data_IF_358337169051
#
_entry.id   IF_358337169051
#
_cell.length_a   1.000
_cell.length_b   1.000
_cell.length_c   1.000
_cell.angle_alpha   90.00
_cell.angle_beta   90.00
_cell.angle_gamma   90.00
#
_symmetry.space_group_name_H-M   'P 1'
#
loop_
_entity.id
_entity.type
_entity.pdbx_description
1 polymer ?
#
# COMPACT_ATOMS: atom_id res chain seq x y z
N UNK A 1 -7.77 10.93 58.69
CA UNK A 1 -8.82 11.12 58.29
C UNK A 1 -7.76 11.47 56.81
N UNK A 2 -6.97 10.71 56.55
CA UNK A 2 -6.11 11.26 55.07
C UNK A 2 -5.66 9.83 54.22
N UNK A 3 -6.93 8.88 54.21
CA UNK A 3 -6.18 7.26 53.23
C UNK A 3 -6.86 6.63 52.41
N UNK A 4 -7.84 7.57 51.96
CA UNK A 4 -9.17 6.57 50.90
C UNK A 4 -9.17 7.28 49.48
N UNK A 5 -8.76 8.63 49.21
CA UNK A 5 -7.99 8.99 47.52
C UNK A 5 -7.17 8.57 46.89
N UNK A 6 -6.05 7.59 47.32
CA UNK A 6 -5.39 6.86 46.25
C UNK A 6 -5.61 5.78 45.65
N UNK A 7 -6.78 5.30 45.70
CA UNK A 7 -7.46 4.07 45.47
C UNK A 7 -8.08 4.12 43.88
N UNK A 8 -8.78 5.78 44.02
CA UNK A 8 -9.85 6.01 42.51
C UNK A 8 -9.12 6.56 41.84
N UNK A 9 -7.60 7.36 42.08
CA UNK A 9 -6.79 7.84 40.82
C UNK A 9 -6.32 6.91 40.23
N UNK A 10 -5.57 5.56 40.68
CA UNK A 10 -5.48 3.98 39.94
C UNK A 10 -6.34 3.60 38.96
N UNK A 11 -7.57 3.69 39.06
CA UNK A 11 -8.71 3.13 38.00
C UNK A 11 -9.11 3.88 36.59
N UNK A 12 -8.63 4.77 36.83
CA UNK A 12 -8.66 5.73 35.74
C UNK A 12 -8.32 6.35 34.42
N UNK A 13 -6.74 5.34 34.85
CA UNK A 13 -5.59 5.27 33.94
C UNK A 13 -5.77 3.85 33.27
N UNK A 14 -5.92 2.97 33.83
CA UNK A 14 -6.68 1.41 32.79
C UNK A 14 -7.42 1.39 32.14
N UNK A 15 -8.44 2.30 31.98
CA UNK A 15 -9.76 2.00 31.06
C UNK A 15 -9.77 3.02 29.83
N UNK A 16 -7.85 3.32 29.42
CA UNK A 16 -7.74 4.34 28.16
C UNK A 16 -7.39 3.15 26.89
N UNK A 17 -7.05 2.23 27.13
CA UNK A 17 -6.32 1.11 26.79
C UNK A 17 -7.62 -0.07 25.96
N UNK A 18 -8.62 0.19 26.30
CA UNK A 18 -9.89 -0.69 25.81
C UNK A 18 -10.57 0.51 23.91
N UNK A 19 -9.39 0.91 23.70
CA UNK A 19 -9.97 1.79 22.04
C UNK A 19 -10.17 0.16 21.82
N UNK A 20 -11.59 -0.13 21.92
CA UNK A 20 -12.14 -0.92 20.99
C UNK A 20 -11.83 -1.29 19.32
N UNK A 21 -11.11 -2.78 19.60
CA UNK A 21 -11.17 -3.37 17.89
C UNK A 21 -12.29 -3.24 17.78
N UNK A 22 -13.27 -2.15 16.90
CA UNK A 22 -14.33 -2.33 16.17
C UNK A 22 -14.03 -3.69 15.18
N UNK A 23 -14.06 -4.70 15.78
CA UNK A 23 -14.52 -6.04 14.88
C UNK A 23 -15.37 -5.05 12.96
N UNK A 24 -14.27 -4.98 12.09
CA UNK A 24 -14.66 -4.56 11.01
C UNK A 24 -16.13 -5.21 10.27
N UNK A 25 -17.29 -4.95 10.60
CA UNK A 25 -18.50 -5.62 9.90
C UNK A 25 -18.67 -5.69 8.41
N UNK A 26 -18.48 -6.89 8.28
CA UNK A 26 -18.72 -6.64 6.64
C UNK A 26 -19.73 -5.95 6.19
N UNK A 27 -20.11 -5.03 4.91
CA UNK A 27 -20.92 -4.29 4.41
C UNK A 27 -22.45 -5.61 4.61
N UNK A 28 -23.46 -4.98 4.85
CA UNK A 28 -24.51 -5.92 4.79
C UNK A 28 -25.35 -5.93 3.36
N UNK A 29 -25.09 -5.19 2.23
CA UNK A 29 -25.53 -5.24 0.89
C UNK A 29 -24.77 -5.89 0.14
N UNK A 30 -24.03 -6.31 0.20
CA UNK A 30 -22.49 -7.13 -0.63
C UNK A 30 -23.01 -8.59 -1.31
N UNK A 31 -23.85 -8.92 -0.84
CA UNK A 31 -24.57 -10.48 -1.41
C UNK A 31 -24.64 -10.63 -2.44
N UNK A 32 -23.97 -11.37 -3.73
CA UNK A 32 -23.91 -11.22 -4.79
C UNK A 32 -23.09 -10.45 -5.86
N UNK A 33 -21.96 -9.47 -5.21
CA UNK A 33 -21.20 -8.55 -5.71
C UNK A 33 -19.86 -9.54 -6.19
N UNK A 34 -19.68 -9.23 -7.21
CA UNK A 34 -18.06 -10.07 -7.57
C UNK A 34 -17.01 -9.36 -7.03
N UNK A 35 -17.49 -8.48 -6.21
CA UNK A 35 -15.88 -7.95 -5.48
C UNK A 35 -16.29 -7.56 -4.01
N UNK A 36 -17.17 -8.41 -3.39
CA UNK A 36 -17.48 -8.45 -2.03
C UNK A 36 -16.44 -8.62 -1.02
N UNK A 37 -15.12 -9.83 -1.56
CA UNK A 37 -14.07 -10.32 -0.57
C UNK A 37 -13.62 -9.02 -0.80
N UNK A 38 -13.20 -8.67 -1.48
CA UNK A 38 -12.08 -7.26 -1.75
C UNK A 38 -12.21 -6.29 -1.56
N UNK A 39 -13.64 -5.93 -1.52
CA UNK A 39 -14.55 -4.65 -0.82
C UNK A 39 -14.14 -4.79 0.68
N UNK A 40 -14.62 -5.95 1.43
CA UNK A 40 -14.76 -6.35 3.01
C UNK A 40 -12.52 -6.04 3.13
N UNK A 41 -11.78 -6.77 2.52
CA UNK A 41 -10.45 -6.42 2.56
C UNK A 41 -10.43 -4.94 2.69
N UNK A 42 -10.76 -4.56 2.23
CA UNK A 42 -10.36 -2.92 2.20
C UNK A 42 -10.94 -2.16 3.16
N UNK A 43 -12.07 -2.61 3.71
CA UNK A 43 -12.65 -1.83 4.98
C UNK A 43 -11.95 -2.30 6.26
N UNK A 44 -11.71 -3.86 6.01
CA UNK A 44 -10.88 -3.99 7.42
C UNK A 44 -9.26 -3.01 7.30
N UNK A 45 -8.40 -2.78 6.43
CA UNK A 45 -7.92 -2.14 5.96
C UNK A 45 -7.65 -0.44 6.52
N UNK A 46 -9.80 -0.10 6.93
CA UNK A 46 -9.91 0.95 6.74
C UNK A 46 -10.18 2.22 5.84
N UNK A 47 -9.71 1.19 4.68
CA UNK A 47 -9.56 2.33 3.38
C UNK A 47 -11.25 2.71 2.87
N UNK A 48 -11.91 1.56 3.09
CA UNK A 48 -13.21 2.00 2.50
C UNK A 48 -13.94 2.16 4.09
N UNK A 49 -15.02 2.76 3.61
CA UNK A 49 -16.15 3.32 4.80
C UNK A 49 -17.60 2.88 3.91
N UNK A 50 -18.27 2.24 4.50
CA UNK A 50 -19.68 2.52 4.51
C UNK A 50 -20.23 3.56 4.87
N UNK A 51 -22.29 3.65 4.85
CA UNK A 51 -22.91 4.56 5.67
C UNK A 51 -23.29 3.68 6.90
N UNK A 52 -23.90 4.85 7.94
CA UNK A 52 -24.38 4.76 9.01
C UNK A 52 -24.97 3.50 9.47
N UNK A 53 -25.80 3.26 8.76
CA UNK A 53 -26.37 1.73 8.19
C UNK A 53 -25.40 0.31 7.83
N UNK A 54 -24.23 0.54 7.25
CA UNK A 54 -23.19 -0.22 7.35
C UNK A 54 -23.46 -0.89 6.04
N UNK A 55 -24.12 -0.19 5.14
CA UNK A 55 -24.35 -0.36 3.52
C UNK A 55 -23.29 0.17 2.87
N UNK A 56 -22.03 -0.37 2.06
CA UNK A 56 -21.73 0.31 1.22
C UNK A 56 -22.32 0.84 -0.19
N UNK A 57 -22.37 0.20 -0.65
CA UNK A 57 -23.69 0.83 -2.01
C UNK A 57 -22.78 0.60 -3.13
N UNK A 58 -22.89 -1.28 -3.44
CA UNK A 58 -21.55 -1.46 -4.39
C UNK A 58 -22.29 -1.36 -6.23
N UNK A 59 -23.46 -1.10 -6.58
CA UNK A 59 -23.90 -0.09 -7.59
C UNK A 59 -23.95 0.82 -8.00
N UNK A 60 -23.53 1.97 -6.60
CA UNK A 60 -24.06 3.19 -6.78
C UNK A 60 -22.65 3.95 -8.17
N UNK A 61 -22.64 4.92 -8.24
CA UNK A 61 -21.26 5.95 -9.50
C UNK A 61 -20.92 6.14 -8.12
N UNK A 62 -19.60 6.20 -8.17
CA UNK A 62 -18.73 6.54 -7.62
C UNK A 62 -18.70 8.80 -8.10
N UNK A 63 -18.15 9.58 -7.23
CA UNK A 63 -17.53 10.57 -7.24
C UNK A 63 -16.52 11.07 -7.33
N UNK A 64 -15.88 12.29 -8.05
CA UNK A 64 -14.88 12.24 -8.36
C UNK A 64 -13.63 12.45 -7.10
N UNK A 65 -14.76 13.19 -6.25
CA UNK A 65 -13.73 13.61 -4.63
C UNK A 65 -13.47 12.18 -4.22
N UNK A 66 -14.61 11.11 -4.38
CA UNK A 66 -14.64 9.62 -3.73
C UNK A 66 -13.30 8.76 -4.30
N UNK A 67 -13.56 9.02 -5.74
CA UNK A 67 -12.00 8.27 -6.40
C UNK A 67 -10.85 8.27 -6.10
N UNK A 68 -10.51 10.25 -5.67
CA UNK A 68 -9.42 10.12 -5.52
C UNK A 68 -9.08 10.04 -4.55
N UNK A 69 -10.02 9.90 -3.20
CA UNK A 69 -9.70 9.89 -1.84
C UNK A 69 -9.43 8.15 -1.78
N UNK A 70 -10.23 7.29 -2.36
CA UNK A 70 -9.56 5.75 -1.97
C UNK A 70 -8.44 6.10 -2.39
N UNK A 71 -7.71 6.10 -3.76
CA UNK A 71 -6.44 5.51 -4.48
C UNK A 71 -5.56 7.05 -3.68
N UNK A 72 -5.41 8.04 -3.04
CA UNK A 72 -4.77 8.98 -2.26
C UNK A 72 -4.35 7.56 -1.50
N UNK A 73 -6.17 6.82 -0.61
CA UNK A 73 -5.93 6.40 1.00
C UNK A 73 -5.07 5.04 0.87
N UNK A 74 -5.93 4.23 -0.62
CA UNK A 74 -5.28 2.96 -0.89
C UNK A 74 -3.79 3.02 -0.92
N UNK A 75 -3.06 3.88 -1.47
CA UNK A 75 -1.57 3.72 -1.85
C UNK A 75 -0.69 4.54 -0.40
N UNK A 76 -1.67 5.05 0.13
CA UNK A 76 -0.89 5.72 1.46
C UNK A 76 -0.34 7.18 0.92
N UNK A 77 -0.64 7.47 0.22
CA UNK A 77 0.08 9.57 -0.24
C UNK A 77 0.17 9.65 0.75
N UNK A 78 0.91 10.91 0.67
CA UNK A 78 0.68 11.64 1.48
C UNK A 78 1.89 12.97 1.43
N UNK A 79 2.12 14.18 2.54
CA UNK A 79 3.13 15.09 1.81
C UNK A 79 4.13 15.37 2.83
N UNK A 80 4.27 14.34 4.15
CA UNK A 80 5.19 14.91 5.30
C UNK A 80 5.73 15.50 5.16
N UNK A 81 6.76 14.73 4.09
CA UNK A 81 7.99 15.29 3.94
C UNK A 81 8.66 16.54 3.18
N UNK A 82 7.05 17.15 2.70
CA UNK A 82 7.49 18.71 1.93
C UNK A 82 7.07 19.87 3.04
N UNK A 83 7.96 20.50 2.67
CA UNK A 83 7.93 22.01 3.43
C UNK A 83 7.27 22.98 2.54
N UNK A 84 6.18 24.14 3.19
CA UNK A 84 5.52 24.89 2.57
C UNK A 84 6.03 25.93 3.04
N UNK A 85 6.21 27.16 2.65
CA UNK A 85 6.89 28.76 2.69
C UNK A 85 5.17 28.97 3.05
N UNK A 86 4.13 28.53 2.23
CA UNK A 86 2.61 28.96 2.72
C UNK A 86 1.72 27.52 2.68
N UNK A 87 0.93 27.96 3.54
CA UNK A 87 -0.17 26.14 3.36
C UNK A 87 -0.68 26.36 1.94
N UNK A 88 -0.66 25.27 1.35
CA UNK A 88 -1.29 25.19 0.03
C UNK A 88 -2.89 24.67 0.31
N UNK A 89 -3.82 25.47 -0.79
CA UNK A 89 -5.16 25.34 -0.86
C UNK A 89 -5.50 24.30 -2.19
N UNK A 90 -6.62 23.53 -2.28
CA UNK A 90 -6.78 23.19 -3.04
C UNK A 90 -8.05 24.03 -4.27
N UNK A 91 -8.39 25.08 -3.64
CA UNK A 91 -8.48 26.14 -5.17
C UNK A 91 -7.09 27.18 -5.72
N UNK A 92 -5.96 26.84 -5.20
CA UNK A 92 -4.50 27.11 -6.01
C UNK A 92 -4.66 26.27 -7.42
N UNK A 93 -5.37 24.91 -7.50
CA UNK A 93 -4.90 24.09 -8.31
C UNK A 93 -6.37 24.01 -9.24
N UNK A 94 -7.21 23.74 -7.96
CA UNK A 94 -8.90 22.88 -8.71
C UNK A 94 -9.75 24.60 -8.18
N UNK A 95 -9.76 25.47 -9.07
CA UNK A 95 -10.72 26.55 -8.98
C UNK A 95 -12.00 25.97 -8.29
N UNK A 96 -12.80 24.95 -8.86
CA UNK A 96 -14.11 24.81 -8.81
C UNK A 96 -14.01 23.82 -7.06
N UNK A 97 -13.25 23.08 -6.58
CA UNK A 97 -12.83 22.81 -5.08
C UNK A 97 -13.19 23.52 -4.33
N UNK A 98 -13.38 23.41 -2.80
CA UNK A 98 -13.74 23.97 -1.34
C UNK A 98 -12.00 23.88 -0.84
N UNK A 99 -11.44 24.87 0.02
CA UNK A 99 -10.60 25.06 0.84
C UNK A 99 -11.20 24.35 2.40
N UNK A 100 -12.16 24.07 2.84
CA UNK A 100 -12.40 23.20 3.65
C UNK A 100 -13.62 22.36 3.80
N UNK A 101 -13.33 21.49 2.60
CA UNK A 101 -14.03 20.21 2.47
C UNK A 101 -13.21 18.56 2.86
N UNK A 102 -14.13 18.17 3.46
CA UNK A 102 -13.61 16.69 3.87
C UNK A 102 -12.44 15.79 2.73
N UNK A 103 -12.57 16.32 1.38
CA UNK A 103 -11.58 15.88 0.42
C UNK A 103 -10.34 16.88 0.14
N UNK A 104 -10.54 17.90 0.93
CA UNK A 104 -9.30 18.99 0.14
C UNK A 104 -8.04 18.92 0.18
N UNK A 105 -8.15 17.96 1.71
CA UNK A 105 -6.62 17.45 1.70
C UNK A 105 -6.14 16.67 0.64
N UNK A 106 -6.88 15.59 0.56
CA UNK A 106 -6.80 14.27 -0.74
C UNK A 106 -6.61 15.33 -2.04
N UNK A 107 -6.92 16.45 -2.21
CA UNK A 107 -6.56 16.40 -3.25
C UNK A 107 -5.19 17.63 -3.31
N UNK A 108 -4.93 18.10 -2.47
CA UNK A 108 -3.59 18.43 -2.36
C UNK A 108 -2.55 17.55 -2.31
N UNK A 109 -2.69 16.67 -1.29
CA UNK A 109 -1.81 14.99 -1.61
C UNK A 109 -1.74 14.76 -3.25
N UNK A 110 -2.84 14.21 -3.76
CA UNK A 110 -2.81 14.46 -5.32
C UNK A 110 -1.99 14.75 -5.77
N UNK A 111 -2.27 16.15 -6.06
CA UNK A 111 -1.55 17.22 -6.94
C UNK A 111 -0.17 17.03 -6.26
N UNK A 112 0.36 17.08 -5.28
CA UNK A 112 1.84 17.16 -4.89
C UNK A 112 2.57 15.37 -5.11
N UNK A 113 1.90 14.90 -5.59
CA UNK A 113 2.28 13.06 -5.51
C UNK A 113 1.96 13.26 -7.28
N UNK A 114 1.98 14.07 -8.36
CA UNK A 114 1.71 13.91 -9.43
C UNK A 114 0.61 13.66 -10.30
N UNK A 115 -0.95 13.51 -9.29
CA UNK A 115 -1.66 12.87 -10.20
C UNK A 115 -2.30 13.86 -10.92
N UNK A 116 -2.28 13.98 -11.92
CA UNK A 116 -2.97 14.72 -13.47
C UNK A 116 -4.79 15.29 -13.31
N UNK A 117 -4.95 15.30 -11.97
CA UNK A 117 -6.18 16.04 -12.45
C UNK A 117 -6.90 17.09 -13.12
N UNK A 118 -8.05 17.14 -13.60
CA UNK A 118 -8.39 17.99 -14.55
C UNK A 118 -8.74 19.46 -13.81
N UNK A 119 -8.16 20.80 -13.85
CA UNK A 119 -8.10 21.35 -13.16
C UNK A 119 -9.49 22.49 -12.90
N UNK A 120 -10.37 21.68 -14.07
CA UNK A 120 -11.79 22.13 -13.69
C UNK A 120 -12.36 21.11 -12.99
N UNK A 121 -11.80 20.16 -12.35
CA UNK A 121 -12.77 19.04 -11.74
C UNK A 121 -13.86 19.60 -10.48
N UNK A 122 -15.42 19.13 -10.40
CA UNK A 122 -15.64 19.47 -9.70
C UNK A 122 -15.80 17.91 -8.57
N UNK A 123 -16.34 18.49 -7.64
CA UNK A 123 -15.95 17.27 -6.51
C UNK A 123 -17.20 16.40 -6.77
N UNK A 124 -18.14 16.03 -7.09
CA UNK A 124 -19.23 15.49 -7.15
C UNK A 124 -19.52 14.66 -8.56
N UNK A 125 -18.72 15.63 -9.40
CA UNK A 125 -18.93 14.93 -10.71
C UNK A 125 -18.39 13.88 -10.79
N UNK A 126 -19.89 12.66 -11.50
CA UNK A 126 -19.58 10.99 -11.38
C UNK A 126 -18.11 10.96 -12.61
N UNK A 127 -17.33 10.31 -11.93
CA UNK A 127 -16.05 9.55 -12.48
C UNK A 127 -16.42 8.40 -13.65
N UNK A 128 -15.73 8.47 -14.55
CA UNK A 128 -15.90 7.42 -15.65
C UNK A 128 -14.87 6.32 -15.83
N UNK A 129 -15.04 5.46 -15.78
CA UNK A 129 -14.11 4.42 -15.98
C UNK A 129 -12.26 4.81 -16.40
N UNK A 130 -12.73 4.98 -17.73
CA UNK A 130 -11.07 5.60 -17.98
C UNK A 130 -10.46 6.59 -17.19
N UNK A 131 -11.42 7.47 -16.05
CA UNK A 131 -10.79 8.80 -15.53
C UNK A 131 -10.17 7.86 -14.27
N UNK A 132 -10.91 6.90 -13.50
CA UNK A 132 -10.40 6.54 -12.77
C UNK A 132 -9.27 4.98 -12.71
N UNK A 133 -9.37 4.49 -14.03
CA UNK A 133 -8.25 3.92 -14.07
C UNK A 133 -6.76 4.55 -14.56
N UNK A 134 -6.93 5.75 -14.96
CA UNK A 134 -6.53 6.55 -15.20
C UNK A 134 -5.07 7.43 -14.10
N UNK A 135 -6.39 8.02 -12.93
CA UNK A 135 -5.67 7.81 -11.77
C UNK A 135 -5.02 7.09 -10.48
N UNK A 136 -5.96 5.72 -10.97
CA UNK A 136 -5.52 4.72 -10.51
C UNK A 136 -3.90 4.41 -10.41
N UNK A 137 -3.65 4.02 -11.82
CA UNK A 137 -2.17 3.89 -12.44
C UNK A 137 -1.63 5.03 -11.94
N UNK A 138 -1.76 6.27 -12.05
CA UNK A 138 -0.58 7.22 -11.20
C UNK A 138 -0.62 7.09 -10.18
N UNK A 139 -1.71 7.14 -9.05
CA UNK A 139 -1.31 6.67 -7.53
C UNK A 139 -0.67 5.28 -7.00
N UNK A 140 -1.05 4.21 -8.18
CA UNK A 140 0.12 3.31 -7.99
C UNK A 140 1.81 3.03 -8.32
N UNK A 141 2.29 4.59 -9.22
CA UNK A 141 3.59 4.17 -9.70
C UNK A 141 4.13 4.93 -8.68
N UNK A 142 3.61 5.77 -7.64
CA UNK A 142 3.80 6.70 -6.32
C UNK A 142 4.36 5.54 -5.26
N UNK A 143 4.21 4.11 -5.46
CA UNK A 143 4.73 3.41 -4.32
C UNK A 143 5.67 2.59 -5.01
N UNK A 144 6.27 3.21 -6.38
CA UNK A 144 7.86 2.34 -6.27
C UNK A 144 7.79 2.23 -8.04
N UNK A 145 9.37 1.72 -8.38
CA UNK A 145 9.19 1.67 -9.66
C UNK A 145 9.07 -0.13 -10.59
N UNK A 146 7.96 0.30 -11.86
CA UNK A 146 7.37 -0.99 -12.05
C UNK A 146 7.33 -1.08 -13.34
N UNK A 147 7.76 -2.69 -13.82
CA UNK A 147 8.29 -2.80 -15.31
C UNK A 147 7.14 -3.73 -16.02
N UNK A 148 6.96 -3.52 -16.70
CA UNK A 148 5.76 -3.51 -17.54
C UNK A 148 5.75 -4.23 -18.76
N UNK A 149 5.48 -5.29 -19.39
CA UNK A 149 5.90 -6.02 -20.86
C UNK A 149 5.21 -4.87 -22.04
N UNK A 150 5.30 -4.80 -22.91
CA UNK A 150 5.09 -3.34 -24.38
C UNK A 150 4.35 -4.38 -24.94
N UNK A 151 3.53 -5.29 -24.65
CA UNK A 151 2.32 -6.09 -25.52
C UNK A 151 1.29 -5.08 -25.30
N UNK A 152 0.52 -4.68 -26.36
CA UNK A 152 -0.08 -3.67 -26.56
C UNK A 152 -1.39 -5.12 -26.87
N UNK A 153 -2.64 -4.83 -26.13
CA UNK A 153 -4.18 -5.21 -25.52
C UNK A 153 -4.75 -4.54 -26.87
N UNK A 154 -5.26 -5.24 -27.62
CA UNK A 154 -6.51 -4.89 -28.18
C UNK A 154 -7.96 -4.96 -27.64
N UNK A 155 -9.06 -3.71 -28.03
CA UNK A 155 -10.04 -3.78 -27.05
C UNK A 155 -10.82 -3.17 -28.33
N UNK A 156 -12.20 -3.39 -28.25
CA UNK A 156 -13.38 -3.62 -29.42
C UNK A 156 -13.56 -2.00 -29.05
N UNK A 157 -13.54 -1.07 -28.19
CA UNK A 157 -14.04 0.27 -27.60
C UNK A 157 -12.60 1.00 -27.90
N UNK A 158 -11.66 0.91 -28.36
CA UNK A 158 -10.35 1.82 -27.77
C UNK A 158 -10.11 3.03 -28.15
N UNK A 159 -11.03 2.72 -29.59
CA UNK A 159 -11.29 4.33 -30.61
C UNK A 159 -11.75 5.12 -29.53
N UNK A 160 -12.95 4.63 -27.97
CA UNK A 160 -13.64 6.05 -27.67
C UNK A 160 -12.62 6.80 -26.22
N UNK A 161 -11.42 5.76 -26.14
CA UNK A 161 -10.67 6.52 -25.27
C UNK A 161 -10.08 7.42 -25.31
N UNK A 162 -9.67 8.12 -24.04
CA UNK A 162 -8.90 9.62 -24.04
C UNK A 162 -7.37 8.96 -24.46
N UNK A 163 -6.65 9.48 -25.28
CA UNK A 163 -5.58 9.24 -25.45
C UNK A 163 -4.19 9.22 -24.53
N UNK A 164 -4.74 10.61 -23.84
CA UNK A 164 -3.80 10.90 -22.50
C UNK A 164 -4.20 9.59 -21.37
N UNK A 165 -5.25 9.03 -21.38
CA UNK A 165 -5.11 7.57 -20.59
C UNK A 165 -5.15 6.26 -20.98
N UNK A 166 -5.15 5.98 -22.51
CA UNK A 166 -4.88 4.63 -23.05
C UNK A 166 -3.58 4.01 -22.29
N UNK A 167 -2.47 4.94 -21.83
CA UNK A 167 -1.18 4.02 -21.24
C UNK A 167 -1.51 3.18 -19.98
N UNK A 168 -2.12 4.35 -19.10
CA UNK A 168 -3.06 3.81 -17.69
C UNK A 168 -3.53 2.54 -18.01
N UNK A 169 -4.78 2.41 -18.75
CA UNK A 169 -5.19 1.33 -19.52
C UNK A 169 -4.11 0.01 -19.94
N UNK A 170 -3.64 0.10 -20.89
CA UNK A 170 -2.67 -0.71 -21.41
C UNK A 170 -2.06 -1.35 -20.56
N UNK A 171 -1.33 -0.75 -19.49
CA UNK A 171 -0.14 -0.68 -18.26
C UNK A 171 -1.09 -1.74 -17.34
N UNK A 172 -2.70 -1.61 -16.89
CA UNK A 172 -3.07 -1.87 -15.90
C UNK A 172 -4.37 -3.46 -16.67
N UNK A 173 -4.37 -3.39 -17.99
CA UNK A 173 -4.61 -4.72 -18.49
C UNK A 173 -3.63 -5.56 -18.10
N UNK A 174 -2.51 -4.98 -18.70
CA UNK A 174 -1.59 -6.20 -18.95
C UNK A 174 -1.18 -7.45 -17.34
N UNK A 175 -0.84 -6.07 -16.45
CA UNK A 175 -0.86 -6.20 -14.77
C UNK A 175 -1.57 -7.25 -14.32
N UNK A 176 -3.15 -7.30 -15.36
CA UNK A 176 -4.17 -8.09 -14.83
C UNK A 176 -4.79 -6.98 -14.29
N UNK A 177 -5.04 -6.12 -13.60
CA UNK A 177 -5.48 -4.89 -12.75
C UNK A 177 -6.74 -4.57 -12.86
N UNK A 178 -6.70 -4.51 -13.80
CA UNK A 178 -8.58 -4.52 -14.44
C UNK A 178 -8.83 -5.51 -15.78
N UNK A 179 -9.91 -5.58 -16.28
CA UNK A 179 -10.53 -6.66 -17.25
C UNK A 179 -10.93 -5.98 -18.67
N UNK A 180 -11.26 -6.86 -19.74
CA UNK A 180 -12.21 -6.82 -20.37
C UNK A 180 -13.04 -7.59 -20.03
N UNK A 181 -14.54 -6.91 -20.69
CA UNK A 181 -16.01 -7.94 -20.61
C UNK A 181 -15.44 -9.14 -21.80
N UNK A 182 -16.29 -10.01 -21.75
CA UNK A 182 -16.37 -11.68 -23.09
C UNK A 182 -16.30 -10.78 -24.26
N UNK A 183 -17.11 -9.45 -24.65
CA UNK A 183 -17.15 -8.67 -26.38
C UNK A 183 -15.34 -7.89 -26.17
N UNK A 184 -14.86 -7.94 -25.12
CA UNK A 184 -13.41 -7.37 -25.10
C UNK A 184 -13.85 -6.03 -25.43
N UNK A 185 -14.67 -5.22 -24.32
CA UNK A 185 -14.95 -3.99 -24.63
C UNK A 185 -14.48 -3.63 -22.62
N UNK A 186 -14.23 -2.34 -23.10
CA UNK A 186 -13.74 -1.59 -21.40
C UNK A 186 -14.45 -0.53 -20.92
N UNK A 187 -15.40 -0.46 -21.65
CA UNK A 187 -16.23 1.13 -21.91
C UNK A 187 -16.27 2.01 -21.25
N UNK A 188 -14.87 2.87 -21.75
CA UNK A 188 -14.19 3.66 -21.08
C UNK A 188 -15.14 5.30 -20.70
N UNK A 189 -15.81 5.07 -20.93
CA UNK A 189 -17.09 6.51 -20.80
C UNK A 189 -17.98 6.46 -19.90
N UNK A 190 -18.03 5.06 -19.82
CA UNK A 190 -19.41 4.58 -18.85
C UNK A 190 -18.66 5.10 -17.14
N UNK A 191 -20.04 5.42 -16.26
CA UNK A 191 -19.70 5.58 -15.44
C UNK A 191 -18.69 4.75 -14.47
N UNK A 192 -17.96 4.90 -13.54
CA UNK A 192 -17.20 3.76 -12.74
C UNK A 192 -18.62 3.40 -11.03
N UNK A 193 -18.47 2.28 -11.06
CA UNK A 193 -19.24 1.72 -9.61
C UNK A 193 -18.82 1.72 -8.94
N UNK A 194 -19.04 1.96 -7.34
CA UNK A 194 -18.14 1.77 -6.31
C UNK A 194 -17.30 0.84 -5.82
N UNK A 195 -18.05 -0.68 -6.40
CA UNK A 195 -17.87 -1.89 -6.29
C UNK A 195 -16.35 -1.90 -7.92
N UNK A 196 -17.16 -1.58 -9.02
CA UNK A 196 -15.40 -1.76 -9.89
C UNK A 196 -13.91 -0.79 -9.55
N UNK A 197 -14.34 -0.02 -8.79
CA UNK A 197 -12.97 0.59 -8.46
C UNK A 197 -12.87 0.38 -6.92
N UNK A 198 -13.48 -0.11 -6.06
CA UNK A 198 -12.81 -0.72 -5.43
C UNK A 198 -12.29 -2.13 -5.46
N UNK A 199 -12.89 -3.44 -6.32
CA UNK A 199 -11.87 -4.28 -6.86
C UNK A 199 -11.05 -3.77 -7.49
N UNK A 200 -10.77 -2.57 -7.90
CA UNK A 200 -9.70 -2.13 -8.95
C UNK A 200 -8.55 -1.67 -8.35
N UNK A 201 -8.66 -1.43 -7.08
CA UNK A 201 -7.62 -0.60 -6.23
C UNK A 201 -7.25 -1.66 -5.32
N UNK A 202 -8.27 -2.60 -5.11
CA UNK A 202 -7.60 -3.59 -4.55
C UNK A 202 -6.50 -4.52 -4.90
N UNK A 203 -6.87 -4.81 -5.98
CA UNK A 203 -5.75 -5.71 -7.21
C UNK A 203 -4.63 -4.77 -7.41
N UNK A 204 -5.32 -3.79 -7.74
CA UNK A 204 -3.30 -2.70 -7.73
C UNK A 204 -2.64 -2.73 -6.61
N UNK A 205 -3.57 -2.60 -4.98
CA UNK A 205 -2.50 -2.56 -3.90
C UNK A 205 -1.70 -3.97 -3.96
N UNK A 206 -2.61 -5.29 -4.31
CA UNK A 206 -2.42 -6.63 -4.16
C UNK A 206 -0.68 -6.71 -5.18
N UNK A 207 -1.16 -5.77 -6.49
CA UNK A 207 0.14 -6.02 -7.45
C UNK A 207 1.35 -5.40 -6.43
N UNK A 208 1.14 -4.25 -6.02
CA UNK A 208 2.11 -3.23 -5.58
C UNK A 208 2.71 -4.42 -4.11
N UNK A 209 2.38 -4.92 -3.32
CA UNK A 209 2.89 -6.19 -2.77
C UNK A 209 3.34 -6.84 -2.96
N UNK A 210 2.72 -7.48 -3.95
CA UNK A 210 3.63 -8.40 -4.54
C UNK A 210 5.41 -8.45 -5.30
N UNK A 211 4.65 -7.38 -6.13
CA UNK A 211 5.88 -6.71 -6.70
C UNK A 211 7.40 -6.49 -5.70
N UNK A 212 6.63 -5.87 -4.56
CA UNK A 212 7.84 -5.46 -3.76
C UNK A 212 8.03 -6.44 -3.29
N UNK A 213 7.04 -7.44 -2.32
CA UNK A 213 7.99 -9.10 -1.90
C UNK A 213 8.34 -9.97 -3.05
N UNK A 214 8.55 -9.41 -4.04
CA UNK A 214 9.31 -10.00 -5.48
C UNK A 214 10.05 -9.42 -6.09
N UNK A 215 10.15 -8.61 -5.71
CA UNK A 215 11.44 -7.57 -6.60
C UNK A 215 12.75 -8.83 -5.97
N UNK A 216 13.55 -8.92 -6.84
CA UNK A 216 15.03 -9.54 -6.03
C UNK A 216 15.60 -8.01 -5.40
N UNK A 217 15.86 -8.68 -3.84
CA UNK A 217 16.69 -7.91 -3.08
C UNK A 217 17.93 -7.35 -4.17
N UNK A 218 18.54 -6.03 -3.86
CA UNK A 218 19.34 -5.84 -4.93
C UNK A 218 20.61 -6.30 -4.42
N UNK A 219 21.26 -7.41 -4.88
CA UNK A 219 22.37 -8.13 -4.21
C UNK A 219 22.84 -7.68 -3.08
N UNK A 220 22.27 -7.91 -1.43
CA UNK A 220 23.21 -7.10 -0.56
C UNK A 220 24.04 -7.16 -0.42
N UNK A 221 25.61 -6.41 -0.62
CA UNK A 221 26.76 -6.88 -0.14
C UNK A 221 26.78 -7.47 0.91
N UNK A 222 25.70 -7.22 1.73
CA UNK A 222 25.80 -8.46 3.02
C UNK A 222 25.53 -9.45 2.92
N UNK A 223 26.85 -10.11 3.92
CA UNK A 223 26.88 -11.31 4.10
C UNK A 223 26.67 -11.96 5.68
N UNK A 224 26.08 -13.57 5.78
CA UNK A 224 26.40 -14.10 6.88
C UNK A 224 25.23 -13.49 7.86
N UNK A 225 24.15 -13.14 7.49
CA UNK A 225 23.05 -12.42 8.17
C UNK A 225 22.72 -13.33 9.57
N UNK A 226 22.64 -12.65 10.33
CA UNK A 226 21.90 -13.71 11.90
C UNK A 226 21.32 -12.70 12.71
N UNK A 227 20.14 -13.27 13.01
CA UNK A 227 19.39 -12.51 13.81
C UNK A 227 19.84 -13.53 15.79
N UNK A 228 19.89 -12.28 16.86
CA UNK A 228 20.14 -12.57 17.95
C UNK A 228 18.86 -11.76 19.26
N UNK A 229 18.17 -12.73 19.83
CA UNK A 229 17.51 -12.07 20.54
C UNK A 229 17.90 -12.10 21.92
N UNK A 230 17.35 -11.26 22.46
CA UNK A 230 17.72 -11.22 24.79
C UNK A 230 16.83 -10.70 24.73
N UNK A 231 16.19 -11.27 26.01
CA UNK A 231 15.31 -11.01 26.68
C UNK A 231 15.52 -9.74 27.82
N UNK A 232 14.70 -8.45 27.36
CA UNK A 232 15.28 -7.33 28.23
C UNK A 232 13.80 -7.39 29.51
N UNK A 233 12.64 -7.90 29.16
CA UNK A 233 12.06 -7.81 30.73
C UNK A 233 10.77 -9.42 30.06
N UNK A 234 9.90 -9.33 30.73
CA UNK A 234 8.61 -10.31 30.63
C UNK A 234 7.88 -10.06 29.24
N UNK A 235 7.82 -8.91 28.71
CA UNK A 235 6.73 -8.29 27.90
C UNK A 235 8.00 -7.56 26.81
N UNK A 236 9.26 -8.19 26.54
CA UNK A 236 9.62 -7.16 25.33
C UNK A 236 11.00 -8.22 25.49
N UNK A 237 11.57 -8.58 24.45
CA UNK A 237 12.67 -8.77 23.45
C UNK A 237 13.93 -7.89 22.80
N UNK A 238 14.83 -7.58 23.19
CA UNK A 238 15.79 -7.25 22.10
C UNK A 238 16.28 -8.04 21.18
N UNK A 239 15.86 -7.49 20.09
CA UNK A 239 16.11 -8.32 18.80
C UNK A 239 17.37 -7.61 17.83
N UNK A 240 18.32 -8.34 17.81
CA UNK A 240 19.78 -7.76 16.72
C UNK A 240 20.14 -8.36 15.57
N UNK A 241 19.96 -7.75 14.66
CA UNK A 241 20.57 -8.67 13.27
C UNK A 241 21.84 -7.60 13.05
N UNK A 242 22.91 -8.63 12.75
CA UNK A 242 24.22 -8.58 12.57
C UNK A 242 24.65 -9.07 10.96
N UNK A 243 25.32 -8.87 10.16
CA UNK A 243 25.71 -9.34 8.90
C UNK A 243 27.18 -8.71 8.72
N UNK A 244 28.22 -9.62 7.78
CA UNK A 244 29.57 -8.81 7.29
C UNK A 244 28.97 -8.27 6.16
N UNK A 245 29.21 -7.29 6.22
CA UNK A 245 29.84 -6.52 4.75
C UNK A 245 31.34 -6.08 4.31
N UNK A 246 31.23 -5.29 3.20
CA UNK A 246 32.40 -6.05 2.56
C UNK A 246 33.73 -4.80 2.92
N UNK A 247 33.01 -3.72 3.93
CA UNK A 247 34.20 -2.88 4.40
C UNK A 247 33.60 -1.72 5.84
N UNK A 248 33.50 -1.26 6.01
CA UNK A 248 32.29 -0.14 7.12
C UNK A 248 32.19 0.80 7.02
N UNK A 249 32.21 1.28 5.23
CA UNK A 249 31.07 2.35 4.56
C UNK A 249 30.03 1.73 4.74
N UNK A 250 29.61 0.45 4.69
CA UNK A 250 28.10 -0.04 4.68
C UNK A 250 27.84 -0.43 5.42
N UNK A 251 26.03 -0.24 5.68
CA UNK A 251 25.64 -0.12 7.04
C UNK A 251 24.16 -1.85 7.01
N UNK A 252 23.64 -1.36 7.95
CA UNK A 252 22.50 -2.26 8.16
C UNK A 252 21.45 -1.46 8.42
N UNK A 253 20.07 -1.62 8.25
CA UNK A 253 19.20 -0.59 9.28
C UNK A 253 17.75 -1.67 8.61
N UNK A 254 17.12 -1.87 9.91
CA UNK A 254 15.70 -2.37 9.53
C UNK A 254 14.76 -1.40 8.79
N UNK A 255 14.21 -2.03 7.90
CA UNK A 255 13.08 -1.03 6.75
C UNK A 255 11.84 -1.17 7.33
N UNK A 256 11.35 -2.35 7.63
CA UNK A 256 10.29 -2.67 8.64
C UNK A 256 9.98 -4.06 9.18
N UNK A 257 9.16 -4.14 10.14
CA UNK A 257 8.83 -5.36 10.98
C UNK A 257 7.28 -6.15 10.42
N UNK A 258 6.76 -6.70 9.72
CA UNK A 258 5.71 -7.04 9.73
C UNK A 258 5.34 -8.37 10.66
N UNK A 259 4.01 -8.35 11.04
CA UNK A 259 3.21 -9.20 12.44
C UNK A 259 2.69 -10.60 11.76
N UNK A 260 2.76 -11.51 11.28
CA UNK A 260 1.89 -12.55 10.84
C UNK A 260 2.36 -13.64 11.62
N UNK A 261 0.73 -14.03 11.85
CA UNK A 261 0.56 -15.10 13.34
C UNK A 261 1.26 -14.92 14.39
N UNK A 262 2.34 -15.35 14.94
CA UNK A 262 3.24 -15.50 15.90
C UNK A 262 4.54 -14.82 15.54
N UNK A 263 4.83 -14.74 14.43
CA UNK A 263 6.05 -14.14 13.63
C UNK A 263 6.27 -12.71 13.69
N UNK A 264 7.12 -12.00 13.88
CA UNK A 264 7.32 -10.49 13.98
C UNK A 264 8.52 -10.89 12.32
N UNK A 265 8.31 -10.75 11.51
CA UNK A 265 9.05 -10.48 9.92
C UNK A 265 9.95 -9.54 9.49
N UNK A 266 10.82 -9.31 10.03
CA UNK A 266 12.28 -8.62 10.18
C UNK A 266 12.92 -8.25 8.65
N UNK A 267 12.55 -7.20 7.85
CA UNK A 267 12.89 -6.78 7.09
C UNK A 267 14.49 -5.96 7.10
N UNK A 268 15.55 -5.80 6.23
CA UNK A 268 16.45 -5.27 6.48
C UNK A 268 16.97 -4.78 5.27
N UNK A 269 17.74 -3.46 5.05
CA UNK A 269 18.13 -3.01 3.86
C UNK A 269 19.89 -2.45 4.27
N UNK A 270 20.63 -2.61 3.09
CA UNK A 270 21.63 -2.18 3.26
C UNK A 270 21.79 -0.53 3.06
N UNK A 271 22.51 0.09 3.96
CA UNK A 271 23.02 1.34 4.21
C UNK A 271 23.96 1.49 3.16
N UNK A 272 24.05 2.17 1.93
CA UNK A 272 25.44 2.36 0.75
C UNK A 272 26.50 3.21 1.46
N UNK A 273 27.53 3.02 1.37
CA UNK A 273 28.77 4.23 1.85
C UNK A 273 28.46 5.05 0.74
N UNK A 274 28.91 6.02 1.34
CA UNK A 274 29.17 7.46 1.23
C UNK A 274 30.55 7.43 0.01
N UNK A 275 29.90 8.26 -1.28
CA UNK A 275 30.60 7.78 -2.61
C UNK A 275 31.55 8.55 -2.68
N UNK A 276 32.00 9.28 -1.99
CA UNK A 276 32.89 10.27 -1.46
C UNK A 276 33.87 10.36 -0.75
N UNK A 277 33.95 9.07 -0.05
CA UNK A 277 34.75 8.31 1.02
C UNK A 277 35.64 7.37 0.42
N UNK A 278 36.72 7.32 1.20
CA UNK A 278 37.47 6.32 1.01
C UNK A 278 37.72 5.25 2.49
N UNK A 279 37.14 4.06 2.07
CA UNK A 279 37.08 3.02 3.27
C UNK A 279 38.14 1.80 3.41
N UNK A 280 38.29 1.43 4.08
CA UNK A 280 39.45 0.24 4.40
C UNK A 280 38.42 -0.81 3.54
N UNK A 281 39.55 -1.99 2.91
CA UNK A 281 39.06 -2.80 2.30
C UNK A 281 39.01 -4.33 3.41
N UNK A 282 38.46 -4.20 4.05
CA UNK A 282 38.47 -5.25 5.61
C UNK A 282 36.71 -5.66 5.89
N UNK A 283 36.62 -6.73 5.42
CA UNK A 283 34.99 -7.40 5.80
C UNK A 283 34.57 -6.31 7.85
N UNK A 284 33.38 -6.38 7.92
CA UNK A 284 33.84 -5.07 9.15
C UNK A 284 31.72 -6.10 9.28
N UNK A 285 31.62 -6.29 10.78
CA UNK A 285 30.37 -7.13 11.06
C UNK A 285 29.54 -5.43 11.52
N UNK A 286 28.44 -5.23 10.87
CA UNK A 286 27.40 -4.25 10.93
C UNK A 286 26.17 -5.20 11.69
N UNK A 287 25.55 -4.10 12.75
CA UNK A 287 24.19 -4.71 12.69
C UNK A 287 23.35 -3.21 13.56
N UNK A 288 22.15 -3.53 13.49
CA UNK A 288 21.15 -3.09 14.32
C UNK A 288 20.20 -3.47 14.97
N UNK A 289 19.84 -2.91 15.69
CA UNK A 289 18.41 -3.54 16.50
C UNK A 289 17.21 -3.46 16.72
N UNK A 290 16.71 -3.74 17.31
CA UNK A 290 15.00 -3.10 17.76
C UNK A 290 14.12 -4.01 18.83
N UNK A 291 13.06 -3.69 19.03
CA UNK A 291 12.63 -4.08 20.25
C UNK A 291 11.14 -4.84 19.30
N UNK A 292 10.97 -6.33 20.21
CA UNK A 292 10.03 -6.69 19.68
C UNK A 292 9.24 -7.76 20.68
N UNK A 293 7.67 -7.59 21.28
CA UNK A 293 6.86 -7.95 22.07
C UNK A 293 7.10 -9.62 22.33
N UNK A 294 7.54 -10.12 23.90
CA UNK A 294 7.34 -11.69 24.44
C UNK A 294 6.47 -12.34 23.42
N UNK A 295 5.48 -11.89 22.57
CA UNK A 295 4.34 -12.30 22.12
C UNK A 295 4.58 -13.06 20.74
N UNK A 296 5.54 -12.67 20.12
CA UNK A 296 5.68 -12.77 19.02
C UNK A 296 7.63 -13.43 18.71
N UNK A 297 7.78 -14.12 17.76
CA UNK A 297 8.76 -15.05 17.64
C UNK A 297 9.34 -14.24 16.40
N UNK A 298 10.88 -13.67 16.51
CA UNK A 298 11.53 -12.55 15.90
C UNK A 298 12.16 -13.83 14.91
N UNK A 299 12.13 -13.45 13.53
CA UNK A 299 12.43 -14.01 12.19
C UNK A 299 13.27 -12.96 10.88
N UNK A 300 13.98 -13.48 10.20
CA UNK A 300 14.42 -12.56 9.12
C UNK A 300 13.62 -12.62 7.97
N UNK A 301 13.36 -11.68 7.57
CA UNK A 301 12.54 -12.04 6.35
C UNK A 301 13.58 -12.85 5.09
N UNK A 302 13.13 -14.09 4.61
CA UNK A 302 13.65 -15.02 3.85
C UNK A 302 13.73 -14.18 2.50
N UNK A 303 15.06 -13.87 2.16
CA UNK A 303 15.35 -13.94 0.50
C UNK A 303 14.91 -14.72 -0.21
N UNK A 304 13.77 -14.46 -1.20
CA UNK A 304 12.91 -15.14 -1.96
C UNK A 304 14.12 -16.36 -2.42
N UNK A 305 14.09 -17.65 -1.78
CA UNK A 305 15.10 -18.99 -2.76
C UNK A 305 13.73 -19.32 -3.59
N UNK A 306 14.36 -19.44 -4.63
CA UNK A 306 14.01 -20.37 -5.73
C UNK A 306 13.62 -21.36 -5.60
N UNK A 307 11.99 -21.41 -5.45
CA UNK A 307 11.05 -22.34 -5.02
C UNK A 307 11.92 -23.49 -6.57
N UNK A 308 12.54 -24.26 -6.29
CA UNK A 308 12.87 -25.31 -7.05
C UNK A 308 11.93 -25.94 -7.89
N UNK A 309 11.45 -25.86 -9.38
CA UNK A 309 10.04 -26.67 -9.62
C UNK A 309 10.68 -27.94 -9.88
N UNK A 310 9.99 -28.65 -9.07
CA UNK A 310 10.19 -30.36 -9.00
C UNK A 310 9.26 -30.62 -10.79
N UNK A 311 10.67 -30.65 -11.24
CA UNK A 311 9.94 -31.14 -12.71
C UNK A 311 9.20 -32.29 -12.56
N UNK A 312 7.71 -32.55 -12.89
CA UNK A 312 6.70 -33.22 -13.29
C UNK A 312 6.78 -33.75 -14.62
N UNK A 313 8.42 -34.85 -14.15
CA UNK A 313 8.22 -35.37 -15.73
C UNK A 313 6.65 -35.90 -16.54
N UNK A 314 5.97 -35.55 -17.20
CA UNK A 314 5.10 -36.32 -17.84
C UNK A 314 5.49 -37.29 -18.86
N UNK A 315 5.39 -38.50 -18.42
CA UNK A 315 5.63 -39.84 -19.14
C UNK A 315 5.10 -39.78 -20.17
N UNK A 316 5.44 -39.63 -21.44
CA UNK A 316 5.42 -40.59 -22.69
C UNK A 316 4.70 -41.55 -22.55
N UNK A 317 3.51 -41.89 -23.05
CA UNK A 317 2.88 -43.75 -23.03
C UNK A 317 2.07 -43.48 -25.08
N UNK A 318 3.17 -43.91 -25.38
CA UNK A 318 2.83 -44.67 -26.87
C UNK A 318 1.61 -45.46 -26.16
#
# INVERSE_FOLDING_TARGET
MKKRQSLLVLLSVLTLFMAWGQSARAFSDMSGDPNADKINALQERGILKGDSNGKYNPGGNLTYAAGVSIIVKGFGLNIDNLRFVKEPKATHYFPNLKDDAWYTDTFIIAQHNGLEIPKDVKADQIMTREQFAYHLFQGMMRTGEYFFTEQYMDFADEAAVNPLYMNSIQKLLISAIISLDEKRMFYPKATITRSAAAGWLHDAISFVGEKQAGTPSKPSPLSNMKLETKAVNANVNEVTVKADAPHPGYGIRISSIVFEGDRAIIHTETVMPEPDKMYPQVITEVKTTTYISTAYKPVLAEAPQSRNAASSSFGSRA
#
